data_IF_730665929708
#
_entry.id   IF_730665929708
#
_cell.length_a   1.000
_cell.length_b   1.000
_cell.length_c   1.000
_cell.angle_alpha   90.00
_cell.angle_beta   90.00
_cell.angle_gamma   90.00
#
_symmetry.space_group_name_H-M   'P 1'
#
loop_
_entity.id
_entity.type
_entity.pdbx_description
1 polymer ?
#
# COMPACT_ATOMS: atom_id res chain seq x y z
N UNK A 1 -6.37 57.82 -11.98
CA UNK A 1 -7.39 57.12 -11.67
C UNK A 1 -6.38 56.15 -11.30
N UNK A 2 -6.54 55.07 -10.64
CA UNK A 2 -5.18 54.64 -10.49
C UNK A 2 -5.12 53.37 -10.95
N UNK A 3 -4.28 52.43 -11.78
CA UNK A 3 -4.42 51.17 -12.23
C UNK A 3 -3.74 50.27 -11.58
N UNK A 4 -4.00 49.06 -10.71
CA UNK A 4 -3.18 48.42 -10.18
C UNK A 4 -2.75 47.33 -10.97
N UNK A 5 -1.71 46.27 -9.97
CA UNK A 5 -1.08 45.08 -10.70
C UNK A 5 -1.77 44.21 -10.67
N UNK A 6 -3.16 44.36 -10.78
CA UNK A 6 -4.14 42.62 -11.24
C UNK A 6 -4.85 42.73 -12.53
N UNK A 7 -4.27 43.70 -13.70
CA UNK A 7 -4.25 43.75 -14.81
C UNK A 7 -3.30 42.85 -16.00
N UNK A 8 -2.37 43.01 -15.59
CA UNK A 8 -1.37 42.42 -16.19
C UNK A 8 -1.62 40.61 -16.52
N UNK A 9 -2.57 40.18 -16.26
CA UNK A 9 -2.54 38.60 -16.59
C UNK A 9 -4.12 38.67 -17.62
N UNK A 10 -4.21 39.17 -18.68
CA UNK A 10 -5.32 38.88 -19.96
C UNK A 10 -4.50 38.85 -21.32
N UNK A 11 -3.57 37.94 -21.85
CA UNK A 11 -3.14 37.30 -22.54
C UNK A 11 -3.12 37.92 -24.69
N UNK A 12 -2.35 37.55 -24.62
CA UNK A 12 -1.62 37.45 -26.05
C UNK A 12 -1.17 38.26 -26.71
N UNK A 13 -0.37 38.68 -27.57
CA UNK A 13 0.35 38.64 -28.24
C UNK A 13 1.66 38.53 -29.09
N UNK A 14 1.90 37.36 -29.81
CA UNK A 14 3.08 37.51 -30.65
C UNK A 14 4.20 38.48 -31.03
N UNK A 15 5.56 38.35 -31.02
CA UNK A 15 6.37 37.90 -32.72
C UNK A 15 8.01 38.20 -32.13
N UNK A 16 8.52 37.78 -32.20
CA UNK A 16 10.10 37.69 -33.02
C UNK A 16 11.24 38.36 -32.25
N UNK A 17 12.66 37.77 -32.78
CA UNK A 17 13.70 38.24 -32.42
C UNK A 17 14.39 38.24 -31.03
N UNK A 18 15.56 37.02 -30.38
CA UNK A 18 16.52 36.59 -31.51
C UNK A 18 16.90 35.65 -30.20
N UNK A 19 17.66 34.58 -31.19
CA UNK A 19 18.34 33.76 -31.17
C UNK A 19 19.14 33.24 -29.77
N UNK A 20 19.20 32.32 -28.85
CA UNK A 20 20.24 32.17 -27.98
C UNK A 20 19.59 31.22 -27.26
N UNK A 21 20.34 29.97 -27.07
CA UNK A 21 20.75 28.87 -26.43
C UNK A 21 19.70 27.47 -26.62
N UNK A 22 19.48 26.70 -27.28
CA UNK A 22 19.41 25.21 -26.99
C UNK A 22 20.09 24.88 -25.56
N UNK A 23 20.05 24.53 -24.59
CA UNK A 23 20.28 24.07 -23.70
C UNK A 23 19.27 24.15 -22.19
N UNK A 24 17.51 23.61 -22.30
CA UNK A 24 17.13 22.87 -21.22
C UNK A 24 18.06 21.33 -21.10
N UNK A 25 19.09 21.84 -20.28
CA UNK A 25 19.61 21.08 -19.44
C UNK A 25 18.41 20.04 -18.60
N UNK A 26 18.16 19.10 -18.97
CA UNK A 26 17.27 18.14 -17.73
C UNK A 26 18.16 18.02 -15.99
N UNK A 27 17.35 18.89 -15.49
CA UNK A 27 18.14 19.00 -14.43
C UNK A 27 17.41 17.53 -13.47
N UNK A 28 18.02 16.37 -13.56
CA UNK A 28 18.11 15.48 -12.76
C UNK A 28 17.96 15.84 -11.53
N UNK A 29 16.53 15.64 -11.32
CA UNK A 29 16.60 15.52 -9.44
C UNK A 29 16.73 13.77 -9.59
N UNK A 30 18.57 13.65 -9.62
CA UNK A 30 18.94 12.31 -9.13
C UNK A 30 18.20 12.58 -7.44
N UNK A 31 16.59 12.39 -7.08
CA UNK A 31 16.82 12.17 -5.78
C UNK A 31 18.07 11.19 -5.36
N UNK A 32 18.74 11.52 -3.85
CA UNK A 32 19.60 10.39 -3.49
C UNK A 32 18.63 9.43 -2.80
N UNK A 33 18.71 8.39 -3.26
CA UNK A 33 17.85 7.01 -2.71
C UNK A 33 18.62 7.27 -1.41
N UNK A 34 17.93 7.85 -0.43
CA UNK A 34 17.99 7.38 1.11
C UNK A 34 17.01 6.38 1.31
N UNK A 35 18.15 5.07 1.45
CA UNK A 35 17.51 4.11 2.38
C UNK A 35 17.99 4.56 3.54
N UNK A 36 16.53 4.44 3.92
CA UNK A 36 16.06 4.26 5.32
C UNK A 36 16.62 2.92 5.82
N UNK A 37 17.93 2.55 6.82
CA UNK A 37 17.98 1.45 6.78
C UNK A 37 16.67 0.58 7.64
N UNK A 38 16.45 -0.77 6.71
CA UNK A 38 15.46 -1.54 7.51
C UNK A 38 15.11 -1.98 8.92
N UNK A 39 13.96 -1.34 9.79
CA UNK A 39 13.84 -1.69 10.92
C UNK A 39 13.06 -3.07 11.55
N UNK A 40 13.55 -3.80 10.45
CA UNK A 40 12.95 -4.77 10.70
C UNK A 40 11.58 -5.74 9.52
N UNK A 41 12.29 -7.02 9.36
CA UNK A 41 11.39 -7.94 8.07
C UNK A 41 9.78 -7.98 8.80
N UNK A 42 9.11 -7.98 8.14
CA UNK A 42 8.23 -8.60 8.33
C UNK A 42 7.55 -9.73 7.06
N UNK A 43 7.04 -10.40 7.03
CA UNK A 43 6.51 -11.26 6.49
C UNK A 43 5.08 -11.44 5.64
N UNK A 44 4.44 -11.24 4.66
CA UNK A 44 3.24 -12.04 4.23
C UNK A 44 2.98 -13.28 3.35
N UNK A 45 2.25 -13.95 3.99
CA UNK A 45 1.54 -15.05 3.10
C UNK A 45 0.31 -15.62 2.59
N UNK A 46 -0.43 -16.30 1.82
CA UNK A 46 -1.49 -16.92 1.40
C UNK A 46 -1.59 -18.32 1.63
N UNK A 47 -0.64 -19.23 1.11
CA UNK A 47 -0.53 -20.47 0.94
C UNK A 47 -0.86 -21.23 2.07
N UNK A 48 -0.79 -20.79 3.72
CA UNK A 48 -0.79 -21.67 4.46
C UNK A 48 -0.68 -20.81 6.21
N UNK A 49 -0.29 -21.32 7.32
CA UNK A 49 -0.16 -20.88 8.30
C UNK A 49 1.05 -20.96 9.22
N UNK A 50 2.17 -20.67 8.92
CA UNK A 50 3.28 -20.77 10.15
C UNK A 50 3.52 -20.43 10.67
N UNK A 51 3.94 -21.59 11.87
CA UNK A 51 3.86 -20.85 13.32
C UNK A 51 4.15 -20.03 13.43
N UNK A 52 3.93 -19.46 14.95
CA UNK A 52 4.69 -18.05 15.25
C UNK A 52 6.56 -18.51 15.97
N UNK A 53 6.86 -19.44 15.92
CA UNK A 53 7.91 -19.95 16.35
C UNK A 53 8.80 -20.18 15.46
N UNK A 54 8.54 -20.74 14.46
CA UNK A 54 8.91 -21.07 13.09
C UNK A 54 9.43 -19.12 12.46
N UNK A 55 8.39 -18.44 12.80
CA UNK A 55 8.57 -16.86 11.78
C UNK A 55 9.76 -15.94 13.27
N UNK A 56 9.30 -16.36 14.28
CA UNK A 56 10.65 -15.72 14.92
C UNK A 56 12.10 -16.52 14.84
N UNK A 57 11.86 -18.02 15.15
CA UNK A 57 13.40 -18.80 14.74
C UNK A 57 13.96 -17.91 13.09
N UNK A 58 12.96 -17.65 12.01
CA UNK A 58 13.80 -17.26 11.21
C UNK A 58 14.03 -15.59 11.09
N UNK A 59 13.97 -15.05 12.07
CA UNK A 59 14.75 -13.89 12.43
C UNK A 59 13.67 -12.58 11.86
N UNK A 60 12.44 -13.49 11.37
CA UNK A 60 11.33 -11.99 10.64
C UNK A 60 10.81 -11.24 12.21
N UNK A 61 10.67 -10.55 12.01
CA UNK A 61 9.86 -9.32 13.45
C UNK A 61 8.76 -9.28 13.75
N UNK A 62 8.08 -10.10 12.54
CA UNK A 62 6.42 -10.58 12.48
C UNK A 62 5.45 -10.30 10.90
N UNK A 63 4.08 -10.38 10.70
CA UNK A 63 3.85 -10.81 9.75
C UNK A 63 2.37 -9.40 9.46
N UNK A 64 2.51 -9.36 7.84
CA UNK A 64 1.65 -8.59 7.29
C UNK A 64 0.41 -9.51 7.01
N UNK A 65 -0.77 -9.50 7.20
CA UNK A 65 -1.66 -11.02 7.51
C UNK A 65 -3.36 -9.89 6.88
N UNK A 66 -3.58 -11.18 6.12
CA UNK A 66 -5.20 -10.82 5.48
C UNK A 66 -6.31 -10.92 6.36
N UNK A 67 -6.76 -10.00 6.48
CA UNK A 67 -8.33 -9.95 6.80
C UNK A 67 -9.14 -9.97 6.08
N UNK A 68 -9.23 -11.05 4.77
CA UNK A 68 -10.33 -11.04 3.51
C UNK A 68 -10.57 -12.50 3.43
N UNK A 69 -11.33 -12.59 2.84
CA UNK A 69 -11.67 -14.00 2.25
C UNK A 69 -11.03 -14.65 1.29
N UNK A 70 -11.06 -15.92 1.00
CA UNK A 70 -10.41 -17.00 -0.29
C UNK A 70 -11.15 -16.34 -1.36
N UNK A 71 -11.02 -16.07 -2.57
CA UNK A 71 -11.86 -15.83 -3.81
C UNK A 71 -11.82 -17.36 -4.37
N UNK A 72 -13.17 -17.43 -5.14
CA UNK A 72 -13.59 -18.35 -6.16
C UNK A 72 -12.33 -18.90 -6.83
N UNK A 73 -11.84 -20.29 -6.58
CA UNK A 73 -10.49 -20.85 -7.58
C UNK A 73 -9.56 -20.86 -6.79
N UNK A 74 -9.33 -20.04 -5.37
CA UNK A 74 -8.20 -19.17 -4.94
C UNK A 74 -8.42 -20.63 -3.45
N UNK A 75 -9.06 -21.35 -3.36
CA UNK A 75 -9.21 -22.03 -2.25
C UNK A 75 -8.15 -22.98 -1.43
N UNK A 76 -6.98 -22.46 -2.13
CA UNK A 76 -5.49 -23.24 -1.76
C UNK A 76 -4.91 -22.02 -0.86
N UNK A 77 -5.54 -20.99 -0.94
CA UNK A 77 -5.59 -19.77 -0.03
C UNK A 77 -5.62 -19.75 2.03
N UNK A 78 -4.80 -21.22 1.88
CA UNK A 78 -5.53 -21.83 3.71
C UNK A 78 -5.27 -20.16 4.64
N UNK A 79 -4.14 -19.45 4.25
CA UNK A 79 -3.70 -18.44 5.13
C UNK A 79 -4.48 -17.06 4.67
N UNK A 80 -6.18 -17.40 4.74
CA UNK A 80 -7.52 -16.10 4.50
C UNK A 80 -8.25 -17.01 5.01
N UNK A 81 -8.63 -16.27 5.94
CA UNK A 81 -8.13 -15.07 6.64
C UNK A 81 -7.46 -14.95 7.71
N UNK A 82 -6.69 -14.24 8.41
CA UNK A 82 -6.11 -14.11 9.55
C UNK A 82 -7.36 -14.41 10.68
N UNK A 83 -6.87 -15.20 11.63
CA UNK A 83 -7.38 -16.05 12.71
C UNK A 83 -7.40 -15.14 14.16
N UNK A 84 -8.18 -15.31 15.46
CA UNK A 84 -7.88 -14.66 16.23
C UNK A 84 -6.43 -15.51 17.22
N UNK A 85 -6.49 -17.48 17.08
CA UNK A 85 -5.76 -17.96 17.35
C UNK A 85 -4.30 -17.60 16.86
N UNK A 86 -4.21 -17.82 15.25
CA UNK A 86 -3.28 -17.01 14.75
C UNK A 86 -2.83 -15.83 15.29
N UNK A 87 -3.17 -14.87 15.39
CA UNK A 87 -2.92 -13.24 15.71
C UNK A 87 -2.59 -13.32 17.23
N UNK A 88 -3.11 -14.53 17.97
CA UNK A 88 -2.80 -14.50 19.22
C UNK A 88 -1.47 -14.84 19.54
N UNK A 89 -1.33 -15.95 18.60
CA UNK A 89 -0.05 -16.78 18.85
C UNK A 89 1.36 -15.97 18.32
N UNK A 90 1.25 -14.98 17.67
CA UNK A 90 1.78 -14.20 17.04
C UNK A 90 2.37 -13.36 17.64
N UNK A 91 1.40 -12.43 18.27
CA UNK A 91 1.46 -11.50 19.80
C UNK A 91 2.41 -12.25 21.13
N UNK A 92 1.41 -13.35 21.24
CA UNK A 92 2.73 -13.98 22.44
C UNK A 92 4.14 -14.48 22.20
N UNK A 93 4.17 -14.53 21.06
CA UNK A 93 5.90 -14.70 20.56
C UNK A 93 6.99 -13.24 20.66
N UNK A 94 5.86 -12.80 20.62
CA UNK A 94 6.31 -11.13 20.10
C UNK A 94 6.42 -10.53 19.20
N UNK A 95 6.10 -11.62 18.13
CA UNK A 95 5.68 -10.78 16.31
C UNK A 95 4.61 -9.96 16.77
N UNK A 96 5.24 -8.97 15.77
CA UNK A 96 4.34 -8.09 14.98
C UNK A 96 2.85 -8.24 14.33
N UNK A 97 1.59 -7.93 14.47
CA UNK A 97 0.83 -8.48 13.21
C UNK A 97 0.36 -7.10 12.81
N UNK A 98 0.49 -6.84 11.40
CA UNK A 98 -0.28 -5.87 10.48
C UNK A 98 -1.41 -6.31 9.33
N UNK A 99 -2.72 -5.42 9.68
CA UNK A 99 -3.37 -5.75 8.33
C UNK A 99 -3.63 -5.65 6.70
N UNK A 100 -4.01 -6.20 6.45
CA UNK A 100 -3.92 -6.09 4.60
C UNK A 100 -5.43 -6.56 4.12
N UNK A 101 -5.73 -6.40 3.02
CA UNK A 101 -7.17 -6.83 2.41
C UNK A 101 -6.92 -7.26 0.77
N UNK A 102 -7.12 -7.97 0.53
CA UNK A 102 -7.17 -8.51 -0.84
C UNK A 102 -7.73 -9.71 -1.06
N UNK A 103 -8.98 -9.79 -1.68
CA UNK A 103 -9.93 -10.35 -2.32
C UNK A 103 -9.42 -10.96 -3.57
N UNK A 104 -10.04 -9.85 -5.09
CA UNK A 104 -9.96 -10.60 -6.13
C UNK A 104 -8.19 -10.38 -6.63
N UNK A 105 -7.93 -10.30 -7.76
CA UNK A 105 -6.86 -10.33 -8.59
C UNK A 105 -7.48 -9.90 -9.98
N UNK A 106 -5.99 -8.89 -10.50
CA UNK A 106 -6.37 -8.71 -12.22
C UNK A 106 -7.70 -8.25 -12.76
N UNK A 107 -8.25 -9.33 -13.23
CA UNK A 107 -9.71 -8.89 -13.29
C UNK A 107 -10.63 -8.76 -12.85
N UNK A 108 -11.11 -9.14 -11.96
CA UNK A 108 -11.62 -9.29 -10.76
C UNK A 108 -10.73 -8.16 -9.73
N UNK A 109 -9.67 -7.57 -9.66
CA UNK A 109 -9.56 -7.14 -8.46
C UNK A 109 -10.53 -6.10 -8.32
N UNK A 110 -10.22 -5.48 -7.08
CA UNK A 110 -11.09 -5.14 -5.54
C UNK A 110 -11.80 -4.00 -6.17
N UNK A 111 -10.31 -3.07 -6.43
CA UNK A 111 -10.81 -1.34 -6.78
C UNK A 111 -11.34 -1.64 -8.43
N UNK A 112 -11.47 -2.14 -8.77
CA UNK A 112 -12.67 -2.47 -10.15
C UNK A 112 -14.04 -1.99 -10.04
N UNK A 113 -14.52 -2.20 -8.89
CA UNK A 113 -15.73 -1.64 -8.78
C UNK A 113 -15.90 -0.23 -8.42
N UNK A 114 -14.90 0.35 -8.36
CA UNK A 114 -15.08 2.09 -7.31
C UNK A 114 -15.16 1.94 -6.12
N UNK A 115 -16.17 3.24 -5.75
CA UNK A 115 -17.01 3.27 -4.62
C UNK A 115 -17.65 2.62 -3.73
N UNK A 116 -18.28 2.15 -4.33
CA UNK A 116 -18.99 0.43 -4.07
C UNK A 116 -18.56 -0.91 -3.41
N UNK A 117 -17.44 -0.76 -4.34
CA UNK A 117 -16.66 -1.79 -4.31
C UNK A 117 -16.08 -1.43 -2.98
N UNK A 118 -14.86 -0.36 -2.75
CA UNK A 118 -14.33 0.03 -1.57
C UNK A 118 -15.59 0.00 -0.71
N UNK A 119 -16.16 0.52 -0.27
CA UNK A 119 -17.18 0.04 0.69
C UNK A 119 -17.38 -0.97 1.21
N UNK A 120 -17.52 -2.42 0.65
CA UNK A 120 -18.04 -3.34 0.38
C UNK A 120 -16.72 -4.10 0.98
N UNK A 121 -15.48 -3.63 0.38
CA UNK A 121 -14.30 -4.57 0.54
C UNK A 121 -13.95 -4.30 2.36
N UNK A 122 -14.17 -2.93 2.38
CA UNK A 122 -13.76 -2.37 3.93
C UNK A 122 -14.69 -2.58 4.91
N UNK A 123 -15.74 -2.58 4.55
CA UNK A 123 -17.17 -3.58 5.75
C UNK A 123 -16.42 -5.11 5.95
N UNK A 124 -16.59 -5.58 4.77
CA UNK A 124 -15.96 -7.23 5.38
C UNK A 124 -14.42 -7.33 6.04
N UNK A 125 -13.58 -6.17 5.54
CA UNK A 125 -12.07 -6.48 6.07
C UNK A 125 -12.12 -5.99 7.63
N UNK A 126 -12.93 -4.78 7.68
CA UNK A 126 -12.93 -4.41 9.31
C UNK A 126 -13.75 -5.67 10.03
N UNK A 127 -14.41 -6.23 9.29
CA UNK A 127 -15.13 -7.54 10.31
C UNK A 127 -13.91 -8.60 10.34
N UNK A 128 -13.39 -8.89 9.60
CA UNK A 128 -12.32 -10.35 9.53
C UNK A 128 -11.31 -9.31 10.85
N UNK A 129 -10.79 -8.40 10.57
CA UNK A 129 -9.79 -7.86 11.58
C UNK A 129 -10.33 -7.77 12.82
N UNK A 130 -11.60 -7.47 13.02
CA UNK A 130 -11.91 -7.36 14.51
C UNK A 130 -12.02 -9.16 14.60
N UNK A 131 -12.83 -9.67 14.05
CA UNK A 131 -12.88 -11.14 14.69
C UNK A 131 -11.51 -11.70 15.05
N UNK A 132 -10.46 -11.28 14.13
CA UNK A 132 -9.43 -12.02 14.31
C UNK A 132 -8.61 -11.25 15.91
N UNK A 133 -8.99 -10.26 16.66
CA UNK A 133 -8.75 -9.77 17.78
C UNK A 133 -8.04 -8.27 17.27
N UNK A 134 -7.83 -7.82 16.27
CA UNK A 134 -7.41 -6.86 15.87
C UNK A 134 -8.05 -5.59 16.40
N UNK A 135 -6.94 -4.47 16.85
CA UNK A 135 -7.80 -3.23 17.52
C UNK A 135 -8.37 -2.20 16.48
N UNK A 136 -9.18 -1.53 16.90
CA UNK A 136 -10.03 -0.65 16.52
C UNK A 136 -9.17 0.79 15.84
N UNK A 137 -8.32 1.02 16.29
CA UNK A 137 -7.49 2.19 16.11
C UNK A 137 -6.07 1.99 15.40
N UNK A 138 -6.33 0.67 14.59
CA UNK A 138 -5.25 0.22 13.53
C UNK A 138 -5.72 0.33 11.95
N UNK A 139 -4.70 0.00 11.31
CA UNK A 139 -5.40 0.59 9.83
C UNK A 139 -5.29 -0.86 9.32
N UNK A 140 -6.12 -0.93 7.71
CA UNK A 140 -6.07 -1.74 7.18
C UNK A 140 -5.21 -1.63 5.80
N UNK A 141 -4.24 -1.94 5.26
CA UNK A 141 -3.89 -2.20 3.65
C UNK A 141 -4.69 -2.65 3.15
N UNK A 142 -5.68 -1.67 2.60
CA UNK A 142 -5.94 -2.10 1.23
C UNK A 142 -5.13 -2.37 -0.38
N UNK A 143 -5.78 -3.36 -0.49
CA UNK A 143 -4.63 -3.61 -2.08
C UNK A 143 -4.90 -3.01 -3.30
N UNK A 144 -3.67 -2.31 -3.95
CA UNK A 144 -3.90 -2.01 -5.38
C UNK A 144 -2.69 -3.27 -5.75
N UNK A 145 -3.19 -4.43 -5.74
CA UNK A 145 -2.26 -5.43 -6.65
C UNK A 145 -2.24 -5.39 -7.83
N UNK A 146 -1.70 -4.28 -8.72
CA UNK A 146 -1.86 -3.56 -9.89
C UNK A 146 -0.70 -2.83 -10.25
N UNK A 147 -0.26 -2.98 -11.71
CA UNK A 147 0.65 -1.48 -11.94
C UNK A 147 -0.43 -0.35 -12.99
N UNK A 148 -1.59 0.43 -12.08
CA UNK A 148 -2.43 1.13 -12.84
C UNK A 148 -2.11 2.47 -13.72
N UNK A 149 -2.98 2.73 -14.65
CA UNK A 149 -2.49 3.88 -15.35
C UNK A 149 -2.99 5.21 -14.87
N UNK A 150 -2.85 6.59 -14.90
CA UNK A 150 -3.52 7.53 -13.82
C UNK A 150 -4.81 7.62 -14.10
N UNK A 151 -6.02 6.77 -15.65
CA UNK A 151 -6.72 7.23 -15.67
C UNK A 151 -7.70 5.66 -14.89
N UNK A 152 -6.93 4.85 -14.75
CA UNK A 152 -7.60 3.64 -13.64
C UNK A 152 -7.57 4.60 -12.58
N UNK A 153 -6.48 4.99 -11.72
CA UNK A 153 -6.22 5.68 -10.42
C UNK A 153 -7.69 6.65 -10.77
N UNK A 154 -7.94 7.74 -11.36
CA UNK A 154 -8.67 8.64 -10.92
C UNK A 154 -10.00 8.27 -11.20
N UNK A 155 -10.49 7.29 -12.67
CA UNK A 155 -11.82 6.70 -12.38
C UNK A 155 -11.95 5.47 -11.60
N UNK A 156 -11.29 4.47 -10.80
CA UNK A 156 -11.39 3.61 -10.14
C UNK A 156 -11.04 3.50 -8.53
N UNK A 157 -9.39 3.69 -9.01
CA UNK A 157 -8.98 3.75 -7.51
C UNK A 157 -8.89 4.32 -6.20
N UNK A 158 -8.82 5.87 -6.73
CA UNK A 158 -9.09 7.05 -5.89
C UNK A 158 -10.85 6.58 -5.65
N UNK A 159 -11.89 6.44 -6.34
CA UNK A 159 -13.44 6.43 -5.21
C UNK A 159 -13.10 5.23 -4.73
N UNK A 160 -12.46 3.75 -5.05
CA UNK A 160 -12.26 3.05 -4.25
C UNK A 160 -11.72 2.96 -3.03
N UNK A 161 -10.63 4.06 -2.63
CA UNK A 161 -9.32 4.39 -1.59
C UNK A 161 -10.98 5.20 -0.56
N UNK A 162 -11.53 5.81 -1.62
CA UNK A 162 -12.48 6.93 -0.57
C UNK A 162 -14.31 6.41 -0.03
N UNK A 163 -14.24 5.02 -0.68
CA UNK A 163 -14.76 4.21 -0.04
C UNK A 163 -14.45 3.13 1.01
N UNK A 164 -13.02 2.94 1.71
CA UNK A 164 -12.38 2.35 2.23
C UNK A 164 -12.46 3.64 3.29
N UNK A 165 -12.16 4.77 3.29
CA UNK A 165 -11.97 5.57 3.75
C UNK A 165 -13.40 6.19 4.44
N UNK A 166 -14.48 5.85 4.03
CA UNK A 166 -16.17 6.12 4.48
C UNK A 166 -16.43 5.22 5.65
N UNK A 167 -15.65 3.85 5.81
CA UNK A 167 -15.91 2.72 6.23
C UNK A 167 -15.18 2.70 7.81
N UNK A 168 -13.91 2.86 7.31
CA UNK A 168 -12.50 3.12 8.58
C UNK A 168 -11.95 4.06 8.86
N UNK A 169 -12.12 5.00 8.02
CA UNK A 169 -11.70 6.38 8.41
C UNK A 169 -10.52 6.43 7.95
N UNK A 170 -10.17 7.74 7.24
CA UNK A 170 -9.06 7.83 6.61
C UNK A 170 -7.46 7.50 7.41
N UNK A 171 -8.05 7.88 8.66
CA UNK A 171 -6.74 7.75 9.59
C UNK A 171 -6.17 5.71 9.70
N UNK A 172 -7.53 5.05 9.26
CA UNK A 172 -6.95 3.39 9.53
C UNK A 172 -7.25 3.18 7.70
N UNK A 173 -6.92 3.85 6.95
CA UNK A 173 -6.99 3.38 5.39
C UNK A 173 -5.17 3.20 5.40
N UNK A 174 -4.73 1.91 4.73
CA UNK A 174 -3.88 1.74 4.73
C UNK A 174 -3.74 1.48 3.02
N UNK A 175 -2.97 2.11 2.53
CA UNK A 175 -2.83 1.45 0.72
C UNK A 175 -1.58 0.79 0.74
N UNK A 176 -1.89 -0.42 -0.28
CA UNK A 176 -0.65 -1.11 -1.19
C UNK A 176 -0.67 -0.95 -2.26
N UNK A 177 0.22 -0.52 -2.76
CA UNK A 177 0.42 -0.01 -3.76
C UNK A 177 2.00 0.53 -4.45
N UNK A 178 2.62 0.46 -5.97
CA UNK A 178 3.52 1.14 -6.58
C UNK A 178 3.83 2.34 -6.32
N UNK A 179 4.95 3.08 -6.10
CA UNK A 179 5.43 3.99 -6.05
C UNK A 179 4.71 4.73 -6.50
N UNK A 180 4.36 5.21 -7.83
CA UNK A 180 3.36 6.14 -9.36
C UNK A 180 1.86 5.97 -8.30
N UNK A 181 1.55 5.19 -7.38
CA UNK A 181 -0.05 4.90 -7.14
C UNK A 181 0.04 5.74 -5.75
N UNK A 182 1.11 5.46 -5.02
CA UNK A 182 0.84 6.31 -3.92
C UNK A 182 0.83 7.49 -3.80
N UNK A 183 2.09 8.07 -5.19
CA UNK A 183 2.24 9.38 -5.24
C UNK A 183 0.95 10.54 -5.79
N UNK A 184 0.13 9.54 -6.33
CA UNK A 184 -1.29 10.04 -6.39
C UNK A 184 -2.18 9.99 -5.80
N UNK A 185 -2.19 8.84 -4.78
CA UNK A 185 -3.28 8.41 -3.53
C UNK A 185 -2.60 10.27 -2.21
N UNK A 186 -1.22 10.39 -2.11
CA UNK A 186 -0.79 11.03 -1.32
C UNK A 186 -1.34 12.51 -1.79
N UNK A 187 -0.59 12.80 -3.10
CA UNK A 187 -1.62 14.12 -3.81
C UNK A 187 -3.38 14.34 -3.78
N UNK A 188 -3.64 13.41 -3.94
CA UNK A 188 -4.98 13.39 -3.41
C UNK A 188 -5.85 13.35 -2.11
N UNK A 189 -5.00 13.32 -1.37
CA UNK A 189 -5.22 13.13 0.32
C UNK A 189 -5.66 12.06 0.50
N UNK A 190 -5.50 10.78 -0.34
CA UNK A 190 -6.15 9.45 0.24
C UNK A 190 -5.05 8.11 1.00
N UNK A 191 -5.76 8.00 2.22
CA UNK A 191 -4.92 7.23 2.98
C UNK A 191 -3.72 7.74 4.04
N UNK A 192 -3.74 7.03 5.27
CA UNK A 192 -2.90 7.66 5.88
C UNK A 192 -1.72 6.68 6.04
N UNK A 193 -1.23 5.37 5.29
CA UNK A 193 -0.57 4.36 5.80
C UNK A 193 0.20 3.52 4.33
N UNK A 194 1.02 3.64 3.77
CA UNK A 194 1.82 3.26 2.69
C UNK A 194 2.56 2.02 2.85
N UNK A 195 2.13 0.46 1.89
CA UNK A 195 2.88 -0.34 1.72
C UNK A 195 3.09 -0.38 -0.04
N UNK A 196 4.31 -0.04 0.08
CA UNK A 196 5.24 -0.22 -1.42
C UNK A 196 5.41 -1.70 -1.67
N UNK A 197 5.00 -1.63 -3.29
CA UNK A 197 5.60 -2.63 -4.09
C UNK A 197 6.31 -2.26 -4.90
N UNK A 198 6.86 -3.24 -5.89
CA UNK A 198 7.62 -2.93 -6.82
C UNK A 198 7.19 -3.26 -8.21
N UNK A 199 5.92 -3.33 -8.90
CA UNK A 199 5.57 -3.42 -10.18
C UNK A 199 4.74 -2.27 -10.34
N UNK A 200 6.23 -1.57 -11.55
CA UNK A 200 5.76 -0.23 -11.93
C UNK A 200 6.58 0.72 -10.98
N UNK A 201 7.38 0.50 -10.31
CA UNK A 201 8.14 1.18 -9.19
C UNK A 201 9.50 1.53 -9.71
N UNK A 202 10.16 2.74 -9.83
CA UNK A 202 11.72 2.31 -10.83
C UNK A 202 12.40 1.87 -9.83
N UNK A 203 13.49 1.28 -10.61
CA UNK A 203 14.31 0.37 -9.82
C UNK A 203 14.82 0.74 -8.97
N UNK A 204 15.17 -0.20 -7.79
CA UNK A 204 15.95 0.35 -6.48
C UNK A 204 15.23 1.76 -5.69
N UNK A 205 14.15 2.26 -6.15
CA UNK A 205 13.56 3.00 -5.92
C UNK A 205 12.35 2.77 -4.32
N UNK A 206 12.55 3.61 -2.86
CA UNK A 206 11.84 3.37 -2.03
C UNK A 206 11.10 4.70 -1.58
N UNK A 207 9.82 4.71 -1.82
CA UNK A 207 8.91 5.91 -1.46
C UNK A 207 9.11 6.62 -0.15
N UNK A 208 9.58 7.95 0.06
CA UNK A 208 10.15 8.18 1.28
C UNK A 208 8.81 8.42 2.11
N UNK A 209 7.34 8.29 2.01
CA UNK A 209 6.64 7.98 3.07
C UNK A 209 5.87 6.59 2.99
N UNK A 210 6.44 6.00 2.12
CA UNK A 210 6.07 4.15 2.77
C UNK A 210 6.50 3.81 4.41
N UNK A 211 5.78 3.15 4.62
CA UNK A 211 5.95 2.64 5.99
C UNK A 211 6.31 1.36 6.16
N UNK A 212 5.67 0.63 4.53
CA UNK A 212 6.63 -0.92 4.66
C UNK A 212 6.62 -0.64 2.81
N UNK A 213 7.65 -1.66 2.47
CA UNK A 213 8.11 -2.00 1.52
C UNK A 213 8.54 -3.57 0.96
N UNK A 214 7.46 -4.32 0.06
CA UNK A 214 7.70 -5.69 -0.13
C UNK A 214 8.57 -5.76 -1.18
N UNK A 215 9.87 -6.40 -0.95
CA UNK A 215 11.05 -6.35 -1.68
C UNK A 215 10.84 -8.12 -2.96
N UNK A 216 10.89 -8.85 -2.03
CA UNK A 216 10.92 -10.35 -2.57
C UNK A 216 9.82 -11.27 -2.39
N UNK A 217 9.54 -11.47 -3.58
CA UNK A 217 8.23 -12.41 -3.54
C UNK A 217 8.17 -13.72 -4.20
N UNK A 218 7.31 -14.75 -3.04
CA UNK A 218 7.68 -15.80 -3.70
C UNK A 218 9.15 -16.60 -3.59
N UNK A 219 9.72 -16.48 -2.66
CA UNK A 219 11.47 -16.71 -3.06
C UNK A 219 11.99 -17.24 -2.09
N UNK A 220 11.03 -17.42 -0.74
CA UNK A 220 11.57 -18.22 0.39
C UNK A 220 10.19 -18.96 1.05
N UNK A 221 10.64 -20.11 1.76
CA UNK A 221 9.54 -20.16 2.83
C UNK A 221 10.09 -20.49 4.30
N UNK A 222 8.83 -20.71 4.94
CA UNK A 222 8.87 -20.47 6.52
C UNK A 222 7.83 -21.59 6.59
N UNK A 223 8.17 -22.82 7.25
CA UNK A 223 7.61 -23.96 7.80
C UNK A 223 6.92 -24.11 6.50
N UNK A 224 7.47 -24.68 5.66
CA UNK A 224 6.98 -24.99 3.63
C UNK A 224 6.08 -24.28 3.09
N UNK A 225 5.95 -23.06 3.77
CA UNK A 225 4.91 -22.03 3.44
C UNK A 225 5.51 -20.90 2.72
N UNK A 226 5.66 -20.69 1.38
CA UNK A 226 5.79 -19.73 0.24
C UNK A 226 5.96 -18.42 1.22
N UNK A 227 6.49 -17.79 1.06
CA UNK A 227 6.45 -15.94 2.02
C UNK A 227 6.96 -14.84 1.17
N UNK A 228 6.19 -13.61 1.55
CA UNK A 228 7.14 -12.52 0.48
C UNK A 228 7.99 -11.75 1.62
N UNK A 229 8.49 -10.63 1.26
CA UNK A 229 9.37 -10.30 2.25
C UNK A 229 9.37 -8.56 2.34
N UNK A 230 8.96 -8.24 3.38
CA UNK A 230 8.51 -6.54 3.57
C UNK A 230 9.77 -5.84 4.80
N UNK A 231 10.30 -5.13 4.39
CA UNK A 231 10.87 -3.65 4.57
C UNK A 231 10.37 -2.99 5.82
N UNK A 232 10.46 -2.76 7.58
CA UNK A 232 9.83 -1.66 7.85
C UNK A 232 10.44 -0.46 7.62
N UNK A 233 9.75 0.53 7.27
CA UNK A 233 10.27 1.62 6.83
C UNK A 233 10.13 3.02 7.67
N UNK A 234 8.95 2.82 8.76
CA UNK A 234 8.40 3.90 9.96
C UNK A 234 8.23 2.86 11.11
N UNK A 235 8.88 3.59 12.01
CA UNK A 235 8.64 2.96 13.75
C UNK A 235 7.17 2.73 13.98
N UNK A 236 6.69 3.45 13.71
CA UNK A 236 4.89 2.90 13.66
C UNK A 236 4.12 3.11 12.35
N UNK A 237 4.14 1.77 11.74
CA UNK A 237 3.95 0.58 10.46
C UNK A 237 2.39 0.55 10.31
N UNK A 238 1.53 0.73 11.36
CA UNK A 238 0.13 -0.10 11.39
C UNK A 238 -0.18 -1.08 12.34
N UNK A 239 1.20 -1.51 13.17
CA UNK A 239 1.58 -2.50 13.96
C UNK A 239 -0.10 -2.61 14.89
N UNK A 240 -0.80 -3.94 15.02
CA UNK A 240 -1.42 -4.40 16.41
C UNK A 240 -1.56 -3.91 17.86
#
# INVERSE_FOLDING_TARGET
>A
MHISRRDLFRYAAAGSAVAGVAALTSTLVSGAVAHADSLGTLIDYSGGVPSAEAISAAGYAGAIRYVSDRRPGAEWMVGKPLRADEASALQEAGLSVVSCYQFGKGSTADWRGGFEAGKRHAERGLELHLAAGGPENRPIYASIDDNPTPADFLTMIAPYLAGWESVVGKANTGIYANSPTLDLAILAGLGSWYWQHDWGTPEGYVHPKAHLHQYEIDARTVDGVGIDLNDILAPDYGQW
#
